data_IF_310719726732
#
_entry.id   IF_310719726732
#
_cell.length_a   1.000
_cell.length_b   1.000
_cell.length_c   1.000
_cell.angle_alpha   90.00
_cell.angle_beta   90.00
_cell.angle_gamma   90.00
#
_symmetry.space_group_name_H-M   'P 1'
#
loop_
_entity.id
_entity.type
_entity.pdbx_description
1 polymer ?
#
# COMPACT_ATOMS: atom_id res chain seq x y z
N UNK A 1 3.45 11.96 16.46
CA UNK A 1 3.57 10.78 14.94
C UNK A 1 4.77 10.77 14.34
N UNK A 2 5.61 9.33 14.99
CA UNK A 2 6.24 8.94 14.68
C UNK A 2 7.00 9.36 12.97
N UNK A 3 8.04 9.63 12.30
CA UNK A 3 8.06 10.42 11.27
C UNK A 3 8.55 8.94 10.35
N UNK A 4 8.40 7.79 10.68
CA UNK A 4 8.78 6.22 9.91
C UNK A 4 7.14 6.15 9.41
N UNK A 5 5.97 6.40 10.19
CA UNK A 5 4.21 6.16 10.13
C UNK A 5 4.14 7.47 8.56
N UNK A 6 4.51 8.81 8.42
CA UNK A 6 4.48 9.78 7.74
C UNK A 6 5.32 9.09 6.81
N UNK A 7 6.37 8.51 6.24
CA UNK A 7 6.88 8.04 5.56
C UNK A 7 6.67 6.62 5.04
N UNK A 8 5.69 6.17 5.34
CA UNK A 8 5.00 4.78 5.07
C UNK A 8 3.77 5.32 4.29
N UNK A 9 2.88 6.36 5.16
CA UNK A 9 1.79 7.48 3.94
C UNK A 9 2.08 7.82 2.78
N UNK A 10 3.42 8.42 2.70
CA UNK A 10 4.12 8.41 1.07
C UNK A 10 4.43 7.78 0.28
N UNK A 11 4.82 6.55 0.66
CA UNK A 11 4.72 5.33 0.05
C UNK A 11 3.44 5.08 -0.48
N UNK A 12 2.46 5.01 0.24
CA UNK A 12 0.93 4.67 -0.18
C UNK A 12 0.28 5.42 -1.12
N UNK A 13 0.67 6.91 -1.31
CA UNK A 13 0.04 7.65 -2.36
C UNK A 13 1.04 7.62 -3.60
N UNK A 14 2.55 7.45 -3.62
CA UNK A 14 3.05 7.24 -4.78
C UNK A 14 2.65 5.58 -5.10
N UNK A 15 2.30 4.83 -4.28
CA UNK A 15 1.79 3.54 -4.94
C UNK A 15 0.46 3.40 -5.75
N UNK A 16 -0.41 4.73 -5.05
CA UNK A 16 -1.55 4.85 -5.69
C UNK A 16 -1.70 6.13 -6.97
N UNK A 17 -0.64 6.84 -7.35
CA UNK A 17 -0.15 7.57 -8.56
C UNK A 17 0.57 6.13 -9.99
N UNK A 18 1.12 5.42 -9.00
CA UNK A 18 1.85 4.46 -9.76
C UNK A 18 0.46 3.33 -10.57
N UNK A 19 -0.42 2.92 -9.60
CA UNK A 19 -1.59 2.45 -10.37
C UNK A 19 -2.77 3.17 -10.95
N UNK A 20 -2.55 4.48 -10.73
CA UNK A 20 -3.49 5.07 -11.90
C UNK A 20 -3.05 5.63 -13.18
N UNK A 21 -1.61 5.90 -12.95
CA UNK A 21 -1.05 5.54 -14.51
C UNK A 21 -1.02 4.60 -15.20
N UNK A 22 -0.76 3.77 -14.58
CA UNK A 22 -0.73 2.25 -15.45
C UNK A 22 -2.56 1.63 -15.99
N UNK A 23 -3.33 2.38 -15.10
CA UNK A 23 -4.60 1.89 -15.87
C UNK A 23 -5.13 3.20 -16.90
N UNK A 24 -4.61 4.30 -17.02
CA UNK A 24 -4.64 5.17 -18.40
C UNK A 24 -4.19 5.11 -19.14
N UNK A 25 -2.81 4.72 -19.16
CA UNK A 25 -1.92 4.57 -20.15
C UNK A 25 -1.66 3.53 -20.88
N UNK A 26 -1.95 3.50 -22.20
CA UNK A 26 -1.63 2.26 -22.93
C UNK A 26 -0.21 2.55 -23.52
N UNK A 27 0.35 3.05 -23.57
CA UNK A 27 1.77 3.24 -24.33
C UNK A 27 3.02 2.62 -23.44
N UNK A 28 3.27 1.86 -23.90
CA UNK A 28 4.81 0.40 -23.20
C UNK A 28 5.78 1.78 -22.57
N UNK A 29 6.36 2.42 -23.10
CA UNK A 29 7.28 3.40 -22.24
C UNK A 29 7.03 3.97 -20.88
N UNK A 30 5.83 4.23 -20.96
CA UNK A 30 4.88 5.09 -19.53
C UNK A 30 4.52 4.13 -18.94
N UNK A 31 3.96 2.95 -19.54
CA UNK A 31 3.65 1.27 -18.23
C UNK A 31 4.89 1.10 -17.52
N UNK A 32 6.19 0.86 -18.71
CA UNK A 32 7.13 0.55 -17.86
C UNK A 32 7.60 1.44 -16.57
N UNK A 33 7.39 3.02 -16.73
CA UNK A 33 7.77 3.85 -15.61
C UNK A 33 6.62 3.79 -14.52
N UNK A 34 6.05 3.38 -14.60
CA UNK A 34 4.54 3.23 -14.05
C UNK A 34 5.02 2.04 -13.56
N UNK A 35 5.22 1.00 -13.60
CA UNK A 35 5.21 -0.32 -13.41
C UNK A 35 6.78 0.00 -12.22
N UNK A 36 8.11 0.81 -12.40
CA UNK A 36 9.16 1.19 -11.73
C UNK A 36 8.55 2.07 -10.43
N UNK A 37 7.50 3.08 -10.86
CA UNK A 37 7.18 3.61 -9.11
C UNK A 37 6.47 2.58 -8.39
N UNK A 38 5.79 1.92 -8.65
CA UNK A 38 4.81 0.78 -7.91
C UNK A 38 6.17 -0.11 -7.51
N UNK A 39 7.30 -0.48 -8.04
CA UNK A 39 8.24 -1.52 -7.31
C UNK A 39 8.92 -0.34 -6.25
N UNK A 40 9.28 0.59 -7.01
CA UNK A 40 9.91 1.57 -5.86
C UNK A 40 9.28 1.93 -4.70
N UNK A 41 7.67 2.60 -4.74
CA UNK A 41 6.79 2.31 -3.40
C UNK A 41 7.15 0.93 -2.48
N UNK A 42 6.79 -0.28 -3.04
CA UNK A 42 7.11 -1.47 -2.31
C UNK A 42 8.22 -1.54 -1.62
N UNK A 43 9.57 -1.06 -2.58
CA UNK A 43 10.72 -1.19 -2.12
C UNK A 43 10.89 -0.52 -0.56
N UNK A 44 10.30 0.71 -0.54
CA UNK A 44 10.77 1.55 0.36
C UNK A 44 9.62 1.04 1.70
N UNK A 45 8.08 0.91 1.45
CA UNK A 45 6.72 0.40 2.46
C UNK A 45 6.92 -0.79 3.37
N UNK A 46 7.69 -1.79 2.85
CA UNK A 46 8.20 -3.17 3.79
C UNK A 46 9.39 -2.87 4.55
N UNK A 47 10.65 -2.04 4.60
CA UNK A 47 11.17 -2.21 4.72
C UNK A 47 11.43 -1.00 6.50
N UNK A 48 10.62 -0.21 6.11
CA UNK A 48 10.25 1.08 6.95
C UNK A 48 8.83 0.21 7.92
N UNK A 49 7.98 -0.95 7.15
CA UNK A 49 7.04 -1.12 8.17
C UNK A 49 8.30 -1.88 9.13
N UNK A 50 8.47 -2.75 8.77
CA UNK A 50 9.03 -3.79 9.48
C UNK A 50 10.04 -2.71 10.80
N UNK A 51 11.12 -1.93 10.26
CA UNK A 51 11.73 -1.14 11.21
C UNK A 51 10.77 -0.53 12.13
N UNK A 52 9.50 -0.03 11.62
CA UNK A 52 9.11 0.85 12.86
C UNK A 52 8.21 -0.68 14.30
N UNK A 53 7.79 -1.23 13.54
CA UNK A 53 7.25 -2.33 14.16
C UNK A 53 8.30 -2.83 15.15
N UNK A 54 9.52 -3.14 14.72
CA UNK A 54 10.59 -3.77 15.29
C UNK A 54 10.99 -2.51 16.26
N UNK A 55 10.84 -1.18 16.40
CA UNK A 55 11.19 -0.26 17.33
C UNK A 55 10.22 -0.06 18.24
N UNK A 56 9.35 -0.09 18.01
CA UNK A 56 7.69 -0.04 18.89
C UNK A 56 7.56 -1.21 19.69
N UNK A 57 8.09 -2.32 19.68
CA UNK A 57 8.07 -3.47 20.20
C UNK A 57 8.91 -3.95 20.80
N UNK A 58 8.59 -4.53 22.26
CA UNK A 58 9.67 -4.76 23.54
C UNK A 58 10.28 -6.21 22.96
N UNK A 59 11.54 -6.30 22.99
CA UNK A 59 12.85 -6.61 23.06
C UNK A 59 12.06 -8.41 22.95
N UNK A 60 11.16 -9.20 23.92
CA UNK A 60 11.20 -10.33 24.64
C UNK A 60 9.53 -10.54 23.47
N UNK A 61 9.09 -9.46 22.72
CA UNK A 61 7.48 -9.73 22.11
C UNK A 61 8.21 -9.31 20.38
N UNK A 62 9.47 -9.29 20.12
CA UNK A 62 9.94 -8.98 18.88
C UNK A 62 9.55 -9.89 17.72
N UNK A 63 9.87 -10.86 17.96
CA UNK A 63 9.96 -11.85 17.49
C UNK A 63 8.40 -12.58 16.86
N UNK A 64 7.79 -12.54 18.13
CA UNK A 64 6.16 -12.87 18.14
C UNK A 64 5.41 -11.91 17.33
N UNK A 65 5.54 -10.21 17.30
CA UNK A 65 4.68 -9.50 16.42
C UNK A 65 5.25 -9.26 15.22
N UNK A 66 6.48 -9.79 15.14
CA UNK A 66 7.14 -9.71 13.35
C UNK A 66 6.29 -10.79 12.67
N UNK A 67 6.77 -11.85 13.76
CA UNK A 67 5.89 -13.33 13.06
C UNK A 67 3.63 -13.13 12.49
N UNK A 68 3.73 -12.16 13.48
CA UNK A 68 2.21 -11.87 13.57
C UNK A 68 2.08 -10.73 12.04
N UNK A 69 2.65 -9.93 11.94
CA UNK A 69 3.03 -9.28 11.05
C UNK A 69 2.96 -9.41 9.35
N UNK A 70 4.11 -10.51 9.81
CA UNK A 70 4.11 -11.43 8.22
C UNK A 70 3.24 -12.25 8.13
N UNK A 71 2.69 -12.71 8.98
CA UNK A 71 1.53 -13.62 8.96
C UNK A 71 0.22 -13.09 8.38
N UNK A 72 0.26 -11.97 8.74
CA UNK A 72 -0.68 -11.35 7.80
C UNK A 72 -1.13 -10.33 6.80
N UNK A 73 0.06 -10.49 6.54
CA UNK A 73 0.70 -9.77 5.17
C UNK A 73 0.69 -10.99 4.08
N UNK A 74 1.47 -11.56 4.45
CA UNK A 74 1.22 -13.15 3.93
C UNK A 74 0.14 -13.54 3.20
N UNK A 75 -0.35 -13.68 4.40
CA UNK A 75 -1.63 -14.56 4.40
C UNK A 75 -2.76 -13.47 3.68
N UNK A 76 -2.99 -12.29 3.34
CA UNK A 76 -4.07 -11.30 3.20
C UNK A 76 -3.65 -11.20 1.40
N UNK A 77 -2.11 -11.34 0.75
CA UNK A 77 -1.92 -11.61 -0.21
C UNK A 77 -2.61 -12.77 -1.37
N UNK A 78 -2.75 -14.09 -0.45
CA UNK A 78 -4.13 -14.85 -1.63
C UNK A 78 -5.36 -14.86 -1.68
N UNK A 79 -5.65 -13.77 -0.50
CA UNK A 79 -6.94 -13.81 -0.41
C UNK A 79 -7.21 -12.35 -1.15
N UNK A 80 -6.63 -11.07 -1.47
CA UNK A 80 -6.22 -9.94 -2.47
C UNK A 80 -6.06 -10.54 -3.89
N UNK A 81 -5.34 -11.52 -3.66
CA UNK A 81 -5.18 -12.10 -5.42
C UNK A 81 -6.92 -12.52 -5.75
N UNK A 82 -6.99 -13.17 -5.04
CA UNK A 82 -8.57 -14.01 -5.69
C UNK A 82 -9.55 -13.38 -5.79
N UNK A 83 -9.68 -12.24 -4.81
CA UNK A 83 -10.72 -11.10 -5.07
C UNK A 83 -10.33 -10.68 -6.18
N UNK A 84 -9.15 -9.83 -6.46
CA UNK A 84 -8.82 -9.40 -7.67
C UNK A 84 -9.32 -10.53 -9.20
N UNK A 85 -8.63 -11.49 -9.20
CA UNK A 85 -9.18 -12.46 -9.95
C UNK A 85 -10.63 -12.46 -10.28
N UNK A 86 -11.22 -12.33 -9.19
CA UNK A 86 -12.56 -12.65 -9.38
C UNK A 86 -13.22 -11.63 -10.14
N UNK A 87 -12.86 -10.42 -9.57
CA UNK A 87 -13.32 -9.28 -10.20
C UNK A 87 -12.98 -8.99 -11.44
N UNK A 88 -11.69 -9.29 -11.99
CA UNK A 88 -11.18 -9.04 -13.36
C UNK A 88 -11.89 -10.17 -14.36
N UNK A 89 -12.22 -11.21 -13.50
CA UNK A 89 -12.83 -12.17 -14.34
C UNK A 89 -14.62 -11.57 -14.77
N UNK A 90 -15.16 -10.76 -13.89
CA UNK A 90 -16.56 -10.44 -14.04
C UNK A 90 -16.57 -9.07 -14.16
N UNK A 91 -15.69 -7.83 -14.32
CA UNK A 91 -15.36 -6.52 -15.20
C UNK A 91 -14.65 -5.97 -15.36
N UNK A 92 -13.29 -6.88 -15.89
CA UNK A 92 -12.30 -6.79 -16.83
C UNK A 92 -11.17 -6.37 -15.66
N UNK A 93 -9.64 -6.01 -16.10
CA UNK A 93 -8.86 -5.98 -15.85
C UNK A 93 -9.08 -4.48 -15.18
N UNK A 94 -9.43 -3.71 -16.43
CA UNK A 94 -8.82 -2.02 -16.15
C UNK A 94 -9.86 -1.26 -15.09
N UNK A 95 -10.98 -2.08 -14.97
CA UNK A 95 -12.42 -1.62 -14.00
C UNK A 95 -11.98 -1.81 -12.64
N UNK A 96 -11.32 -3.55 -12.17
CA UNK A 96 -10.70 -3.84 -11.38
C UNK A 96 -9.59 -3.28 -10.02
N UNK A 97 -8.50 -3.15 -11.11
CA UNK A 97 -7.62 -1.58 -10.90
C UNK A 97 -8.03 -0.20 -10.88
N UNK A 98 -8.98 0.09 -11.70
CA UNK A 98 -9.84 1.59 -10.96
C UNK A 98 -10.54 1.11 -9.63
N UNK A 99 -10.86 0.02 -9.10
CA UNK A 99 -11.43 0.00 -7.94
C UNK A 99 -10.36 0.14 -6.76
N UNK A 100 -9.61 -1.02 -7.13
CA UNK A 100 -7.72 -0.85 -6.05
C UNK A 100 -7.52 0.22 -5.96
N UNK A 101 -7.38 1.43 -6.96
CA UNK A 101 -7.30 2.80 -7.29
C UNK A 101 -8.44 3.84 -5.95
N UNK A 102 -9.18 3.74 -6.02
CA UNK A 102 -10.41 4.24 -5.61
C UNK A 102 -9.83 3.99 -4.22
N UNK A 103 -9.94 3.08 -3.83
CA UNK A 103 -9.76 2.17 -2.20
C UNK A 103 -8.96 2.62 -1.60
N UNK A 104 -7.73 2.70 -2.12
CA UNK A 104 -6.19 3.30 -1.98
C UNK A 104 -6.03 5.31 -1.82
N UNK A 105 -6.83 5.08 -2.76
CA UNK A 105 -7.15 7.15 -2.52
C UNK A 105 -7.73 7.59 -1.28
N UNK A 106 -9.17 6.77 -1.04
CA UNK A 106 -9.98 6.94 0.01
C UNK A 106 -9.41 6.47 1.12
N UNK A 107 -8.51 5.61 1.52
CA UNK A 107 -7.54 5.23 2.33
C UNK A 107 -6.87 6.45 2.86
N UNK A 108 -6.21 6.73 2.10
CA UNK A 108 -5.01 8.04 1.81
C UNK A 108 -5.69 9.56 2.36
N UNK A 109 -6.84 9.59 1.70
CA UNK A 109 -7.48 10.74 2.55
C UNK A 109 -8.27 11.01 3.50
N UNK A 110 -8.87 9.39 4.00
CA UNK A 110 -9.10 9.09 5.61
C UNK A 110 -8.21 9.46 6.14
N UNK A 111 -6.92 9.09 5.77
CA UNK A 111 -6.09 8.96 6.69
C UNK A 111 -5.13 10.69 6.68
N UNK A 112 -5.36 11.36 5.75
CA UNK A 112 -4.83 12.66 5.80
C UNK A 112 -6.18 13.71 7.11
N UNK A 113 -7.28 13.26 6.41
CA UNK A 113 -8.41 13.93 7.69
C UNK A 113 -8.18 13.45 9.08
N UNK A 114 -7.39 12.39 9.18
CA UNK A 114 -7.00 11.66 10.41
C UNK A 114 -5.78 12.95 11.36
N UNK A 115 -4.37 13.08 10.22
CA UNK A 115 -3.85 14.03 11.04
C UNK A 115 -4.17 15.14 10.84
N UNK A 116 -5.28 15.61 10.15
CA UNK A 116 -5.54 17.03 10.16
C UNK A 116 -6.31 17.44 11.40
N UNK A 117 -7.36 16.35 11.80
CA UNK A 117 -7.46 16.65 13.03
C UNK A 117 -6.96 16.37 14.29
N UNK A 118 -5.62 15.48 14.61
CA UNK A 118 -4.81 15.34 15.46
C UNK A 118 -3.45 16.73 15.50
N UNK A 119 -3.58 17.29 14.45
CA UNK A 119 -2.86 18.30 14.49
C UNK A 119 -3.35 19.92 14.87
N UNK A 120 -4.53 19.81 14.97
CA UNK A 120 -5.53 20.76 16.15
C UNK A 120 -5.77 20.88 17.69
N UNK A 121 -5.14 19.56 18.22
CA UNK A 121 -4.89 18.97 19.83
C UNK A 121 -3.39 19.36 20.07
#
# INVERSE_FOLDING_TARGET
>A
MSDKIKHLFKTTIILSLGLLGLNLIKNWYFTLFFCFIIGFSFANFFPVANSYLQENTPDHLRGRIISLFTLAFLGMHPVGSFIAGFLANKIGLHSTLSLYVIFLLLFNIYFLYLKSKSSKF
#
